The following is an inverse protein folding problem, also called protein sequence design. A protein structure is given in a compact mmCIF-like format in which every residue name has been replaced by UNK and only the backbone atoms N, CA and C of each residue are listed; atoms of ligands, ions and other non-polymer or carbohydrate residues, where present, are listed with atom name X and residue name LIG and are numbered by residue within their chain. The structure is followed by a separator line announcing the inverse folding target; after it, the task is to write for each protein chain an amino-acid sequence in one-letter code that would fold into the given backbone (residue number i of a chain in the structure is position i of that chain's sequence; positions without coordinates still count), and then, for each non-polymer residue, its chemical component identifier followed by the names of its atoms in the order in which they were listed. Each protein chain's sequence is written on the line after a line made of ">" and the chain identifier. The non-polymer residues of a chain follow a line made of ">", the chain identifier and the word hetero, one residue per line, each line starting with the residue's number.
data_IF_487556606500
#
_entry.id   IF_487556606500
#
_cell.length_a   1.000
_cell.length_b   1.000
_cell.length_c   1.000
_cell.angle_alpha   90.00
_cell.angle_beta   90.00
_cell.angle_gamma   90.00
#
_symmetry.space_group_name_H-M   'P 1'
#
loop_
_entity.id
_entity.type
_entity.pdbx_description
1 polymer ?
#
# COMPACT_ATOMS: atom_id res chain seq x y z
N UNK A 1 9.56 -10.80 21.28
CA UNK A 1 10.30 -9.83 21.55
C UNK A 1 10.50 -9.44 20.33
N UNK A 2 10.73 -8.02 19.87
CA UNK A 2 11.04 -6.92 19.05
C UNK A 2 12.45 -7.50 18.05
N UNK A 3 12.26 -7.83 16.97
CA UNK A 3 13.10 -7.80 16.20
C UNK A 3 14.07 -6.24 16.53
N UNK A 4 15.25 -6.21 16.38
CA UNK A 4 16.57 -5.15 16.34
C UNK A 4 15.88 -4.06 15.51
N UNK A 5 16.00 -4.88 14.19
CA UNK A 5 16.03 -4.29 13.04
C UNK A 5 14.53 -3.39 12.66
N UNK A 6 13.39 -4.27 13.33
CA UNK A 6 11.97 -3.72 13.01
C UNK A 6 12.02 -2.51 14.10
N UNK A 7 12.92 -2.55 15.46
CA UNK A 7 12.76 -1.81 16.20
C UNK A 7 13.40 -0.02 15.82
N UNK A 8 14.54 -0.41 14.96
CA UNK A 8 15.42 1.17 14.55
C UNK A 8 14.21 1.09 13.57
N UNK A 9 13.47 0.37 12.60
CA UNK A 9 12.38 0.99 11.44
C UNK A 9 11.14 1.59 11.88
N UNK A 10 10.67 1.23 13.26
CA UNK A 10 9.96 1.80 13.80
C UNK A 10 9.98 3.28 14.41
N UNK A 11 11.36 3.47 14.99
CA UNK A 11 11.85 4.42 15.40
C UNK A 11 11.59 5.26 14.55
N UNK A 12 12.72 5.08 13.10
CA UNK A 12 13.08 6.54 12.17
C UNK A 12 11.66 6.81 11.96
N UNK A 13 10.66 5.88 11.49
CA UNK A 13 9.19 6.54 10.85
C UNK A 13 8.84 7.67 12.17
N UNK A 14 8.86 7.25 13.22
CA UNK A 14 8.22 8.42 14.56
C UNK A 14 9.48 9.99 14.24
N UNK A 15 10.54 9.19 13.88
CA UNK A 15 11.85 10.22 14.07
C UNK A 15 11.42 11.14 12.57
N UNK A 16 11.65 10.45 11.84
CA UNK A 16 11.61 10.98 10.29
C UNK A 16 9.83 11.76 10.17
N UNK A 17 9.04 11.67 10.53
CA UNK A 17 7.83 12.22 10.31
C UNK A 17 7.65 13.72 11.04
N UNK A 18 8.19 13.15 12.52
CA UNK A 18 8.20 14.91 13.09
C UNK A 18 9.44 16.01 12.43
N UNK A 19 10.68 15.48 12.17
CA UNK A 19 12.15 16.03 11.11
C UNK A 19 12.45 15.01 10.26
N UNK A 20 12.33 15.20 9.32
CA UNK A 20 12.95 14.34 8.16
C UNK A 20 14.15 14.95 7.84
N UNK A 21 14.59 16.23 8.64
CA UNK A 21 16.16 16.05 8.51
C UNK A 21 17.17 15.73 9.60
N UNK A 22 16.73 14.75 10.15
CA UNK A 22 16.98 14.11 11.57
C UNK A 22 18.05 13.07 11.37
N UNK A 23 19.13 13.36 12.32
CA UNK A 23 20.45 12.30 12.05
C UNK A 23 19.49 10.94 12.29
N UNK A 24 21.00 9.78 11.42
CA UNK A 24 20.84 8.52 12.30
C UNK A 24 20.69 8.65 13.87
N UNK A 25 21.78 9.69 14.29
CA UNK A 25 22.08 9.28 16.00
C UNK A 25 20.53 9.36 16.33
N UNK A 26 19.66 10.27 16.27
CA UNK A 26 17.86 10.86 16.88
C UNK A 26 17.34 9.34 16.48
N UNK A 27 17.64 8.74 15.58
CA UNK A 27 16.97 6.93 15.34
C UNK A 27 17.98 6.32 16.16
N UNK A 28 18.86 6.07 16.55
CA UNK A 28 19.52 5.23 17.72
C UNK A 28 19.28 5.30 18.96
N UNK A 29 19.23 7.01 18.93
CA UNK A 29 18.61 6.94 20.46
C UNK A 29 17.03 6.62 20.77
N UNK A 30 16.49 7.24 19.73
CA UNK A 30 14.95 6.65 20.06
C UNK A 30 15.27 5.51 20.03
N UNK A 31 15.76 4.57 19.33
CA UNK A 31 15.52 3.11 19.12
C UNK A 31 15.93 2.40 20.61
N UNK A 32 16.89 3.24 21.47
CA UNK A 32 17.64 2.57 22.60
C UNK A 32 18.62 1.64 22.20
N UNK A 33 19.02 2.29 20.82
CA UNK A 33 20.18 0.98 20.37
C UNK A 33 21.44 2.24 20.05
N UNK A 34 22.81 1.52 20.92
CA UNK A 34 24.33 2.02 20.06
C UNK A 34 24.14 2.82 18.49
N UNK A 35 24.67 4.04 18.05
CA UNK A 35 24.74 4.21 17.12
C UNK A 35 25.62 3.28 16.19
N UNK A 36 27.03 2.33 16.74
CA UNK A 36 27.68 1.27 16.12
C UNK A 36 26.50 -0.14 15.43
N UNK A 37 25.47 -0.23 16.73
CA UNK A 37 23.94 -1.36 15.71
C UNK A 37 23.57 -0.64 14.98
N UNK A 38 23.14 0.46 15.14
CA UNK A 38 22.41 0.87 13.80
C UNK A 38 22.96 0.75 12.63
N UNK A 39 24.14 1.19 12.52
CA UNK A 39 25.35 1.28 11.05
C UNK A 39 25.63 -0.27 10.36
N UNK A 40 25.42 -1.10 11.71
CA UNK A 40 25.60 -2.75 11.45
C UNK A 40 24.18 -2.75 10.44
N UNK A 41 23.00 -2.28 10.77
CA UNK A 41 22.28 -2.96 9.95
C UNK A 41 21.71 -1.87 9.59
N UNK A 42 22.22 -0.68 9.13
CA UNK A 42 21.84 0.15 8.15
C UNK A 42 23.33 1.16 7.83
N UNK A 43 23.66 0.76 6.53
CA UNK A 43 25.30 1.32 6.32
C UNK A 43 24.88 2.98 5.66
N UNK A 44 23.83 3.23 5.57
CA UNK A 44 23.52 4.45 5.28
C UNK A 44 22.18 5.04 5.73
N UNK A 45 21.64 6.22 5.58
CA UNK A 45 20.62 6.61 6.02
C UNK A 45 19.57 6.18 4.57
N UNK A 46 20.07 6.43 3.43
CA UNK A 46 19.33 5.93 2.51
C UNK A 46 19.09 4.54 2.66
N UNK A 47 19.65 3.33 3.52
CA UNK A 47 19.39 2.22 3.03
C UNK A 47 18.40 2.20 4.14
N UNK A 48 18.46 2.66 5.38
CA UNK A 48 17.65 2.97 6.24
C UNK A 48 16.08 2.98 6.07
N UNK A 49 15.50 4.59 4.93
CA UNK A 49 14.75 5.10 4.49
C UNK A 49 14.12 3.81 2.98
N UNK A 50 14.92 3.44 2.42
CA UNK A 50 14.56 2.33 1.42
C UNK A 50 13.81 1.08 2.37
N UNK A 51 14.27 0.69 3.18
CA UNK A 51 13.84 -0.24 4.53
C UNK A 51 13.02 0.06 4.81
N UNK A 52 12.22 1.13 5.16
CA UNK A 52 10.43 2.54 5.48
C UNK A 52 9.75 2.06 4.62
N UNK A 53 10.61 1.84 3.43
CA UNK A 53 9.51 2.06 2.30
C UNK A 53 8.98 0.86 2.15
N UNK A 54 10.05 -0.33 2.18
CA UNK A 54 9.48 -1.39 1.73
C UNK A 54 8.29 -2.06 3.22
N UNK A 55 8.74 -1.67 4.11
CA UNK A 55 8.08 -2.11 5.34
C UNK A 55 6.32 -1.15 5.16
N UNK A 56 6.52 -0.16 4.71
CA UNK A 56 5.43 0.84 4.18
C UNK A 56 4.03 -0.18 2.95
N UNK A 57 5.29 -0.51 1.99
CA UNK A 57 4.52 -1.21 0.82
C UNK A 57 3.74 -2.59 1.53
N UNK A 58 4.09 -3.25 2.60
CA UNK A 58 3.68 -4.13 2.89
C UNK A 58 3.03 -4.20 3.92
N UNK A 59 3.61 -3.36 4.82
CA UNK A 59 2.36 -3.32 6.16
C UNK A 59 0.89 -2.60 5.54
N UNK A 60 0.48 -1.83 4.20
CA UNK A 60 -0.43 -0.89 3.83
C UNK A 60 -1.11 -1.71 2.86
N UNK A 61 -0.18 -2.58 1.70
CA UNK A 61 -0.85 -3.84 1.27
C UNK A 61 -1.75 -4.58 1.91
N UNK A 62 -1.42 -4.84 3.09
CA UNK A 62 -1.91 -6.15 4.08
C UNK A 62 -3.05 -5.09 4.71
N UNK A 63 -2.72 -3.55 5.20
CA UNK A 63 -4.28 -3.37 5.74
C UNK A 63 -5.19 -3.02 4.87
N UNK A 64 -5.02 -2.88 3.76
CA UNK A 64 -6.00 -2.59 2.55
C UNK A 64 -6.43 -4.15 2.44
N UNK A 65 -5.97 -5.12 2.22
CA UNK A 65 -6.54 -6.78 1.74
C UNK A 65 -7.48 -6.87 2.97
N UNK A 66 -7.22 -6.43 4.34
CA UNK A 66 -8.03 -6.49 5.36
C UNK A 66 -8.99 -6.05 5.13
N UNK A 67 -8.83 -4.56 4.80
CA UNK A 67 -10.00 -3.88 4.90
C UNK A 67 -10.86 -4.22 3.87
N UNK A 68 -10.91 -4.60 2.67
CA UNK A 68 -11.20 -5.23 1.38
C UNK A 68 -12.37 -6.41 1.72
N UNK A 69 -11.19 -7.54 2.61
CA UNK A 69 -11.90 -8.53 2.68
C UNK A 69 -12.80 -8.30 4.39
N UNK A 70 -12.68 -7.49 4.86
CA UNK A 70 -13.35 -7.14 6.10
C UNK A 70 -15.18 -7.39 6.19
N UNK A 71 -15.67 -6.96 4.53
CA UNK A 71 -16.93 -6.88 3.99
C UNK A 71 -17.23 -7.29 2.88
N UNK A 72 -18.60 -7.75 2.85
CA UNK A 72 -18.87 -8.19 1.01
C UNK A 72 -19.76 -6.87 0.68
N UNK A 73 -20.09 -5.98 1.06
CA UNK A 73 -20.61 -4.66 0.85
C UNK A 73 -19.65 -4.09 0.36
N UNK A 74 -19.86 -3.67 -1.01
CA UNK A 74 -19.03 -2.78 -1.72
C UNK A 74 -18.88 -1.39 -1.58
N UNK A 75 -19.73 -0.81 -1.40
CA UNK A 75 -19.82 0.89 -0.51
C UNK A 75 -18.64 0.67 0.92
N UNK A 76 -19.13 -0.32 1.60
CA UNK A 76 -18.34 -0.76 2.76
C UNK A 76 -17.43 -0.97 2.85
N UNK A 77 -17.02 -1.79 2.16
CA UNK A 77 -15.44 -2.28 1.68
C UNK A 77 -14.57 -0.76 0.94
N UNK A 78 -14.85 -0.05 0.13
CA UNK A 78 -14.32 1.13 -0.03
C UNK A 78 -14.37 2.37 0.96
N UNK A 79 -15.24 2.41 2.20
CA UNK A 79 -15.17 2.81 3.05
C UNK A 79 -13.75 2.40 3.97
N UNK A 80 -13.88 0.96 4.48
CA UNK A 80 -12.90 0.79 5.20
C UNK A 80 -10.96 0.54 4.49
N UNK A 81 -10.91 0.35 3.12
CA UNK A 81 -10.18 0.73 2.36
C UNK A 81 -9.53 2.48 2.36
N UNK A 82 -10.84 3.09 2.49
CA UNK A 82 -10.36 4.43 2.61
C UNK A 82 -9.59 5.18 4.06
N UNK A 83 -9.82 4.71 4.80
CA UNK A 83 -9.76 4.32 6.39
C UNK A 83 -8.44 3.75 6.05
N UNK A 84 -8.26 2.94 6.20
CA UNK A 84 -6.61 2.29 6.22
C UNK A 84 -5.88 3.01 4.93
N UNK A 85 -6.15 3.77 3.79
CA UNK A 85 -5.36 4.22 2.88
C UNK A 85 -5.21 5.44 3.94
N UNK A 86 -5.98 6.25 4.77
CA UNK A 86 -5.34 7.99 5.47
C UNK A 86 -4.54 7.25 7.23
N UNK A 87 -5.25 6.08 8.06
CA UNK A 87 -3.99 5.52 8.12
C UNK A 87 -2.68 5.35 8.00
N UNK A 88 -2.27 4.92 6.91
CA UNK A 88 -1.07 4.22 6.21
C UNK A 88 -0.37 5.64 5.79
N UNK A 89 -1.16 6.60 4.97
CA UNK A 89 -0.82 7.52 4.50
C UNK A 89 0.18 8.66 5.85
N UNK A 90 -0.91 8.77 6.81
CA UNK A 90 -0.44 9.35 8.26
C UNK A 90 0.55 8.84 8.83
N UNK A 91 1.09 7.33 9.00
CA UNK A 91 1.94 6.70 9.10
C UNK A 91 3.15 7.00 8.58
N UNK A 92 3.08 7.15 7.85
CA UNK A 92 4.37 7.18 6.82
C UNK A 92 4.47 8.47 6.29
N UNK A 93 3.80 9.24 6.27
CA UNK A 93 3.51 11.15 5.54
C UNK A 93 5.33 11.49 5.61
N UNK A 94 6.35 10.85 6.06
CA UNK A 94 7.56 11.79 5.87
C UNK A 94 8.39 11.02 4.40
N UNK A 95 7.69 9.58 3.62
CA UNK A 95 7.64 9.21 2.22
C UNK A 95 7.10 9.94 1.65
N UNK A 96 6.09 11.36 1.69
CA UNK A 96 4.81 11.96 0.72
C UNK A 96 5.93 11.87 -0.37
N UNK A 97 6.95 12.62 -0.47
CA UNK A 97 7.85 12.61 -1.97
C UNK A 97 8.09 11.37 -2.50
N UNK A 98 7.21 10.23 -2.33
CA UNK A 98 7.57 9.10 -2.94
C UNK A 98 6.63 8.12 -3.46
N UNK A 99 5.39 8.55 -3.52
CA UNK A 99 4.29 7.62 -3.55
C UNK A 99 3.04 7.91 -4.42
N UNK A 100 3.23 7.47 -5.26
CA UNK A 100 2.47 6.61 -6.21
C UNK A 100 1.48 5.26 -5.55
N UNK A 101 1.69 5.68 -4.75
CA UNK A 101 0.21 4.52 -3.55
C UNK A 101 -0.70 4.14 -3.85
N UNK A 102 -1.88 5.18 -4.62
CA UNK A 102 -2.55 5.12 -5.29
C UNK A 102 -2.85 3.94 -6.35
N UNK A 103 -1.57 4.04 -7.17
CA UNK A 103 -1.28 2.98 -8.73
C UNK A 103 -1.54 1.64 -8.42
N UNK A 104 -1.36 1.32 -7.10
CA UNK A 104 -1.08 -0.27 -6.95
C UNK A 104 -1.95 -0.92 -6.12
N UNK A 105 -2.98 -0.21 -5.42
CA UNK A 105 -4.16 -1.39 -4.73
C UNK A 105 -5.17 -1.16 -5.71
N UNK A 106 -5.56 -0.34 -6.76
CA UNK A 106 -6.55 -0.49 -7.98
C UNK A 106 -6.24 -1.49 -9.03
N UNK A 107 -4.46 -1.04 -8.78
CA UNK A 107 -4.16 -2.13 -10.67
C UNK A 107 -3.79 -3.73 -10.33
N UNK A 108 -4.10 -3.79 -9.26
CA UNK A 108 -3.47 -5.51 -9.76
C UNK A 108 -4.24 -6.45 -9.21
N UNK A 109 -5.85 -6.18 -9.09
CA UNK A 109 -7.11 -6.94 -8.45
C UNK A 109 -7.77 -6.22 -9.55
N UNK A 110 -7.99 -5.24 -10.30
CA UNK A 110 -9.05 -5.38 -11.54
C UNK A 110 -8.72 -6.05 -12.66
N UNK A 111 -7.58 -6.68 -12.52
CA UNK A 111 -7.16 -7.78 -13.78
C UNK A 111 -7.47 -9.27 -13.04
N UNK A 112 -7.47 -9.43 -12.03
CA UNK A 112 -7.78 -10.56 -11.90
C UNK A 112 -9.42 -10.99 -11.59
N UNK A 113 -10.36 -10.39 -11.52
CA UNK A 113 -11.89 -10.39 -11.71
C UNK A 113 -12.31 -10.16 -13.05
N UNK A 114 -11.36 -10.08 -13.82
CA UNK A 114 -11.84 -10.56 -15.64
C UNK A 114 -11.34 -12.18 -16.13
N UNK A 115 -10.73 -12.56 -15.43
CA UNK A 115 -10.63 -14.04 -15.48
C UNK A 115 -11.19 -15.55 -15.43
N UNK A 116 -12.44 -14.92 -14.26
CA UNK A 116 -13.23 -15.95 -13.99
C UNK A 116 -14.60 -15.65 -14.03
N UNK A 117 -14.64 -15.63 -15.75
CA UNK A 117 -15.86 -15.91 -16.55
C UNK A 117 -16.14 -17.69 -16.41
N UNK A 118 -17.20 -18.19 -16.34
CA UNK A 118 -17.58 -19.62 -16.49
C UNK A 118 -17.17 -19.93 -17.73
N UNK A 119 -16.12 -20.43 -18.45
CA UNK A 119 -16.28 -21.32 -19.93
C UNK A 119 -17.71 -21.91 -20.41
N UNK A 120 -18.78 -21.20 -20.66
CA UNK A 120 -19.88 -21.59 -21.61
C UNK A 120 -19.73 -23.07 -22.44
N UNK A 121 -20.00 -24.28 -22.41
CA UNK A 121 -19.12 -25.24 -23.00
C UNK A 121 -19.88 -25.36 -24.72
N UNK A 122 -20.52 -23.94 -25.27
CA UNK A 122 -20.77 -24.26 -26.68
C UNK A 122 -19.96 -22.78 -27.31
N UNK A 123 -19.72 -23.08 -28.33
CA UNK A 123 -18.54 -21.98 -28.75
C UNK A 123 -19.48 -21.16 -29.94
N UNK A 124 -19.67 -19.89 -29.31
CA UNK A 124 -19.88 -18.95 -30.26
C UNK A 124 -19.06 -17.47 -30.49
N UNK A 125 -17.93 -17.33 -30.17
CA UNK A 125 -17.14 -16.08 -30.39
C UNK A 125 -18.19 -14.71 -30.85
N UNK A 126 -18.22 -14.07 -29.57
CA UNK A 126 -18.55 -12.35 -29.97
C UNK A 126 -17.57 -12.09 -29.15
N UNK A 127 -16.59 -11.47 -29.73
CA UNK A 127 -15.64 -9.78 -29.22
C UNK A 127 -16.40 -8.67 -30.02
N UNK A 128 -17.05 -8.42 -28.96
CA UNK A 128 -17.76 -6.90 -29.37
C UNK A 128 -16.57 -6.07 -28.27
N UNK A 129 -15.37 -5.20 -28.77
CA UNK A 129 -15.23 -3.73 -27.69
C UNK A 129 -16.51 -2.92 -27.19
N UNK A 130 -16.16 -2.50 -25.81
CA UNK A 130 -17.09 -2.04 -24.77
C UNK A 130 -17.57 -0.94 -25.36
N UNK A 131 -17.23 -0.46 -26.63
CA UNK A 131 -17.32 1.30 -27.65
C UNK A 131 -18.87 0.94 -28.34
N UNK A 132 -19.70 -0.31 -28.08
CA UNK A 132 -20.85 -0.16 -28.55
C UNK A 132 -22.39 -0.16 -27.32
N UNK A 133 -21.48 -0.50 -26.19
CA UNK A 133 -22.97 -0.86 -25.32
C UNK A 133 -23.40 0.97 -25.12
N UNK A 134 -22.74 1.47 -24.93
CA UNK A 134 -23.14 3.32 -24.85
C UNK A 134 -24.51 3.89 -25.58
N UNK A 135 -24.28 3.20 -26.80
CA UNK A 135 -25.64 3.92 -27.75
C UNK A 135 -26.97 3.04 -27.70
N UNK A 136 -27.00 1.76 -27.23
CA UNK A 136 -28.28 0.83 -27.13
C UNK A 136 -29.18 1.23 -26.27
N UNK A 137 -29.50 2.41 -25.16
CA UNK A 137 -29.96 2.87 -24.05
C UNK A 137 -31.09 4.19 -24.40
N UNK A 138 -30.86 4.63 -25.74
CA UNK A 138 -31.79 5.74 -26.09
C UNK A 138 -32.85 5.34 -27.55
N UNK A 139 -33.19 4.12 -27.48
CA UNK A 139 -34.46 4.16 -28.06
C UNK A 139 -35.45 2.46 -27.45
N UNK A 140 -36.45 3.71 -26.39
CA UNK A 140 -37.61 2.84 -26.05
C UNK A 140 -38.46 4.00 -26.04
N UNK A 141 -39.03 4.35 -27.56
CA UNK A 141 -40.45 4.58 -27.85
C UNK A 141 -40.73 3.89 -29.23
#
# INVERSE_FOLDING_TARGET
>A
MKDTKAQIVESAIIVFNTDFSASLDMVAEKAGVHRRTLHIYFGSRQALIECCKTEMMTTCQHAMTMAYEASVDPVKQLELMLYAGIECGAKYAFLDKFTGILHMAVSHRMRKTAHTTPSSPNGSTWLLPFSKWAWSASSSQ
#
